data_IF_522189076812
#
_entry.id   IF_522189076812
#
_cell.length_a   1.000
_cell.length_b   1.000
_cell.length_c   1.000
_cell.angle_alpha   90.00
_cell.angle_beta   90.00
_cell.angle_gamma   90.00
#
_symmetry.space_group_name_H-M   'P 1'
#
loop_
_entity.id
_entity.type
_entity.pdbx_description
1 polymer ?
#
# COMPACT_ATOMS: atom_id res chain seq x y z
N UNK A 1 3.56 17.84 -12.31
CA UNK A 1 3.64 18.04 -10.84
C UNK A 1 2.31 18.04 -9.86
N UNK A 2 2.33 17.63 -8.85
CA UNK A 2 1.49 16.92 -7.91
C UNK A 2 0.89 18.32 -6.35
N UNK A 3 -0.55 18.64 -6.53
CA UNK A 3 -0.63 19.46 -5.53
C UNK A 3 -1.71 18.35 -4.59
N UNK A 4 -0.94 18.52 -3.48
CA UNK A 4 -1.58 17.05 -2.29
C UNK A 4 -2.32 18.16 -1.61
N UNK A 5 -3.62 17.77 -1.11
CA UNK A 5 -4.49 18.40 -0.17
C UNK A 5 -4.78 17.60 0.88
N UNK A 6 -4.22 17.84 2.28
CA UNK A 6 -4.70 17.08 3.55
C UNK A 6 -5.38 18.40 4.71
N UNK A 7 -6.26 17.44 4.76
CA UNK A 7 -6.97 18.56 6.53
C UNK A 7 -5.26 19.23 7.36
N UNK A 8 -5.29 20.26 7.46
CA UNK A 8 -4.22 21.19 8.38
C UNK A 8 -3.86 20.47 9.50
N UNK A 9 -4.65 19.57 10.45
CA UNK A 9 -4.29 18.70 11.06
C UNK A 9 -3.55 17.04 10.91
N UNK A 10 -3.47 17.26 9.34
CA UNK A 10 -2.92 15.22 9.07
C UNK A 10 -1.60 15.82 8.27
N UNK A 11 -0.82 15.08 9.11
CA UNK A 11 0.59 14.98 8.13
C UNK A 11 0.53 14.32 6.66
N UNK A 12 1.63 14.81 5.51
CA UNK A 12 1.55 13.60 4.75
C UNK A 12 2.30 12.19 4.97
N UNK A 13 1.61 11.27 4.43
CA UNK A 13 2.86 10.40 4.18
C UNK A 13 3.09 10.08 3.10
N UNK A 14 4.49 10.34 2.79
CA UNK A 14 4.96 10.43 1.34
C UNK A 14 4.65 9.26 0.13
N UNK A 15 5.14 7.52 1.20
CA UNK A 15 5.26 6.54 0.79
C UNK A 15 3.63 6.50 0.10
N UNK A 16 2.92 6.76 0.62
CA UNK A 16 1.37 6.26 0.13
C UNK A 16 0.89 7.51 -1.19
N UNK A 17 1.44 8.54 -1.16
CA UNK A 17 1.36 9.22 -2.15
C UNK A 17 2.36 8.75 -3.06
N UNK A 18 3.59 8.59 -3.00
CA UNK A 18 4.48 7.45 -4.03
C UNK A 18 3.40 6.12 -4.61
N UNK A 19 2.98 5.57 -3.84
CA UNK A 19 2.18 4.04 -4.29
C UNK A 19 0.94 4.79 -4.86
N UNK A 20 0.39 5.49 -4.72
CA UNK A 20 -0.80 6.15 -4.90
C UNK A 20 -0.74 6.32 -6.70
N UNK A 21 0.05 7.33 -7.15
CA UNK A 21 0.41 8.02 -8.38
C UNK A 21 1.28 7.59 -8.83
N UNK A 22 1.66 6.35 -8.67
CA UNK A 22 2.99 5.55 -9.32
C UNK A 22 4.49 6.17 -9.54
N UNK A 23 4.52 7.35 -8.57
CA UNK A 23 5.72 8.00 -9.19
C UNK A 23 7.11 7.20 -7.97
N UNK A 24 8.22 6.99 -8.47
CA UNK A 24 9.57 6.26 -8.41
C UNK A 24 10.01 7.25 -7.28
N UNK A 25 9.57 8.59 -6.96
CA UNK A 25 10.54 9.27 -5.66
C UNK A 25 9.28 10.49 -6.18
N UNK A 26 9.49 10.95 -4.78
CA UNK A 26 8.72 12.26 -4.78
C UNK A 26 9.44 13.18 -3.28
N UNK A 27 9.28 14.70 -3.82
CA UNK A 27 9.88 15.71 -3.04
C UNK A 27 9.07 16.59 -2.98
N UNK A 28 9.06 17.88 -1.91
CA UNK A 28 8.71 18.46 -1.71
C UNK A 28 8.97 19.73 -3.24
N UNK A 29 8.26 20.67 -3.67
CA UNK A 29 8.50 21.58 -4.61
C UNK A 29 9.34 22.84 -3.21
N UNK A 30 10.40 23.15 -4.67
CA UNK A 30 11.02 24.34 -4.11
C UNK A 30 10.40 25.71 -4.12
N UNK A 31 10.32 26.66 -3.41
CA UNK A 31 9.86 27.65 -3.93
C UNK A 31 9.85 28.37 -4.68
N UNK A 32 10.92 28.46 -5.74
CA UNK A 32 10.72 29.27 -7.16
C UNK A 32 10.05 28.03 -8.11
N UNK A 33 10.15 26.67 -7.69
CA UNK A 33 8.98 26.12 -8.74
C UNK A 33 7.38 26.16 -8.30
N UNK A 34 7.26 26.62 -6.85
CA UNK A 34 5.73 26.94 -6.27
C UNK A 34 5.29 28.19 -7.43
N UNK A 35 6.42 29.39 -7.52
CA UNK A 35 6.63 30.39 -7.43
C UNK A 35 5.92 30.76 -9.15
N UNK A 36 6.43 29.88 -10.41
CA UNK A 36 6.23 29.55 -12.01
C UNK A 36 5.45 28.96 -11.58
N UNK A 37 4.63 27.84 -10.99
CA UNK A 37 3.59 27.08 -11.32
C UNK A 37 2.03 28.36 -10.94
N UNK A 38 2.19 28.55 -9.63
CA UNK A 38 0.45 29.16 -9.05
C UNK A 38 1.25 30.55 -8.95
N UNK A 39 2.27 31.56 -9.35
CA UNK A 39 2.29 32.66 -8.67
C UNK A 39 2.63 33.33 -7.34
N UNK A 40 2.72 32.44 -6.46
CA UNK A 40 2.60 32.71 -4.72
C UNK A 40 2.89 32.14 -4.07
N UNK A 41 3.40 32.67 -2.85
CA UNK A 41 4.21 31.49 -1.59
C UNK A 41 3.67 30.33 -1.30
N UNK A 42 4.30 29.64 -0.86
CA UNK A 42 4.20 28.08 0.16
C UNK A 42 2.21 28.70 1.07
N UNK A 43 2.57 30.03 1.94
CA UNK A 43 2.10 29.97 2.89
C UNK A 43 0.19 30.76 2.17
N UNK A 44 0.13 30.85 0.69
CA UNK A 44 -1.15 30.97 0.51
C UNK A 44 -1.66 30.31 -0.93
N UNK A 45 -1.02 29.21 -0.94
CA UNK A 45 -1.28 28.12 -1.87
C UNK A 45 -2.76 27.52 -1.80
N UNK A 46 -3.42 27.34 -2.54
CA UNK A 46 -4.59 26.19 -2.27
C UNK A 46 -5.04 25.92 -4.01
N UNK A 47 -6.17 24.65 -3.62
CA UNK A 47 -6.33 24.17 -4.79
C UNK A 47 -7.50 24.84 -5.80
N UNK A 48 -7.86 25.49 -5.33
CA UNK A 48 -9.17 26.42 -6.39
C UNK A 48 -8.40 27.51 -6.84
N UNK A 49 -8.44 27.65 -8.45
CA UNK A 49 -8.20 27.87 -9.23
C UNK A 49 -6.65 27.37 -9.84
N UNK A 50 -5.96 26.91 -9.11
CA UNK A 50 -4.44 26.36 -9.26
C UNK A 50 -4.34 25.79 -10.69
N UNK A 51 -5.24 24.92 -11.24
CA UNK A 51 -4.74 24.03 -12.32
C UNK A 51 -4.90 25.44 -13.55
N UNK A 52 -5.56 25.70 -13.90
CA UNK A 52 -6.04 27.38 -14.19
C UNK A 52 -4.95 28.07 -14.59
N UNK A 53 -4.26 28.32 -13.61
CA UNK A 53 -3.26 29.46 -13.16
C UNK A 53 -1.79 28.30 -14.31
N UNK A 54 -2.01 27.07 -13.17
CA UNK A 54 -0.66 25.90 -14.06
C UNK A 54 -0.81 26.17 -15.45
N UNK A 55 -2.00 25.94 -15.79
CA UNK A 55 -1.89 25.48 -17.67
C UNK A 55 -1.73 27.35 -18.19
N UNK A 56 -2.26 28.14 -17.17
CA UNK A 56 -1.63 29.92 -18.09
C UNK A 56 0.03 29.28 -18.20
N UNK A 57 0.04 29.18 -17.14
CA UNK A 57 2.26 29.14 -17.04
C UNK A 57 2.44 27.76 -18.35
N UNK A 58 1.77 27.32 -18.73
CA UNK A 58 2.16 26.48 -19.66
C UNK A 58 2.63 24.85 -19.04
N UNK A 59 2.46 24.55 -18.07
CA UNK A 59 2.66 23.28 -17.13
C UNK A 59 1.32 22.49 -16.43
N UNK A 60 1.43 21.68 -16.12
CA UNK A 60 0.25 20.39 -16.04
C UNK A 60 0.57 20.01 -14.69
N UNK A 61 -0.66 20.30 -14.03
CA UNK A 61 -1.04 19.82 -12.73
C UNK A 61 -1.77 19.11 -12.24
N UNK A 62 -1.91 18.06 -11.52
CA UNK A 62 -2.56 16.87 -10.87
C UNK A 62 -2.90 17.63 -9.28
N UNK A 63 -4.33 17.32 -9.27
CA UNK A 63 -4.71 17.21 -7.91
C UNK A 63 -5.11 16.39 -7.53
N UNK A 64 -4.53 15.68 -6.44
CA UNK A 64 -4.83 14.81 -5.60
C UNK A 64 -5.37 15.35 -3.70
N UNK A 65 -6.44 14.26 -3.52
CA UNK A 65 -7.04 14.96 -2.11
C UNK A 65 -7.18 13.93 -0.90
N UNK A 66 -7.13 13.72 0.19
CA UNK A 66 -7.13 13.00 1.31
C UNK A 66 -8.63 12.39 1.46
N UNK A 67 -8.92 10.98 1.87
CA UNK A 67 -10.36 10.85 1.87
C UNK A 67 -10.98 12.03 3.05
N UNK A 68 -10.14 12.35 3.72
CA UNK A 68 -10.91 12.78 5.21
C UNK A 68 -11.58 14.42 4.73
N UNK A 69 -11.30 14.71 3.56
CA UNK A 69 -11.95 16.49 3.27
C UNK A 69 -12.87 15.51 1.97
N UNK A 70 -13.37 14.45 1.97
CA UNK A 70 -14.70 14.33 1.33
C UNK A 70 -15.89 14.88 1.54
N UNK A 71 -16.76 15.50 1.34
CA UNK A 71 -18.07 16.20 2.05
C UNK A 71 -18.02 17.25 2.92
N UNK A 72 -16.62 17.71 2.80
CA UNK A 72 -16.19 18.43 3.85
C UNK A 72 -16.27 20.13 3.37
N UNK A 73 -17.23 21.21 4.05
CA UNK A 73 -17.64 22.25 3.28
C UNK A 73 -17.27 23.70 4.34
N UNK A 74 -17.27 24.42 3.74
CA UNK A 74 -16.95 25.87 4.74
C UNK A 74 -15.16 25.89 5.44
N UNK A 75 -14.53 25.45 4.13
CA UNK A 75 -12.99 24.99 4.52
C UNK A 75 -12.62 26.47 4.01
N UNK A 76 -11.03 26.20 4.67
CA UNK A 76 -10.15 27.74 4.55
C UNK A 76 -9.39 27.39 3.67
N UNK A 77 -9.16 27.79 2.62
CA UNK A 77 -7.77 27.38 1.36
C UNK A 77 -7.19 29.10 1.19
N UNK A 78 -5.94 28.31 0.69
CA UNK A 78 -5.08 29.93 0.05
C UNK A 78 -5.72 30.51 -1.30
N UNK A 79 -5.84 31.50 -1.32
CA UNK A 79 -6.40 32.45 -2.47
C UNK A 79 -4.91 31.98 -3.85
N UNK A 80 -4.11 31.35 -4.02
CA UNK A 80 -2.96 31.77 -4.89
C UNK A 80 -2.68 32.86 -4.70
N UNK A 81 -2.48 33.40 -4.38
CA UNK A 81 -2.08 35.25 -4.34
C UNK A 81 -1.14 35.57 -3.17
N UNK A 82 -0.31 36.24 -2.12
CA UNK A 82 0.54 36.55 -1.47
C UNK A 82 -0.11 37.07 -0.01
N UNK A 83 -0.73 36.49 1.02
CA UNK A 83 -1.52 37.28 2.23
C UNK A 83 -2.70 37.25 2.01
N UNK A 84 -3.20 36.65 0.86
CA UNK A 84 -4.94 35.99 0.95
C UNK A 84 -4.99 34.47 0.81
N UNK A 85 -6.25 34.26 1.98
CA UNK A 85 -7.05 32.87 2.10
C UNK A 85 -8.67 33.17 1.63
N UNK A 86 -8.99 32.36 0.98
CA UNK A 86 -10.75 31.94 0.71
C UNK A 86 -11.15 31.23 1.86
N UNK A 87 -12.62 31.74 2.11
CA UNK A 87 -12.98 31.31 3.69
C UNK A 87 -14.05 30.76 2.59
N UNK A 88 -15.27 29.86 3.19
CA UNK A 88 -16.55 29.03 2.83
C UNK A 88 -16.18 28.01 1.37
N UNK A 89 -14.93 27.60 1.03
CA UNK A 89 -14.37 26.67 0.06
C UNK A 89 -15.40 25.52 0.53
N UNK A 90 -15.95 24.88 -0.85
CA UNK A 90 -16.56 23.26 0.01
C UNK A 90 -15.77 22.60 -1.18
N UNK A 91 -14.85 21.56 -1.06
CA UNK A 91 -14.02 20.47 -1.83
C UNK A 91 -14.99 20.21 -3.08
N UNK A 92 -15.80 19.59 -2.71
CA UNK A 92 -16.69 18.99 -3.95
C UNK A 92 -17.36 20.49 -5.60
N UNK A 93 -17.73 21.03 -4.60
CA UNK A 93 -17.87 22.31 -5.71
C UNK A 93 -17.38 23.08 -6.39
N UNK A 94 -15.98 23.46 -5.23
CA UNK A 94 -15.02 24.64 -5.65
C UNK A 94 -13.56 23.67 -6.39
N UNK A 95 -13.12 22.48 -5.89
CA UNK A 95 -11.86 22.10 -6.45
C UNK A 95 -12.06 20.70 -6.99
N UNK A 96 -13.37 19.61 -6.66
CA UNK A 96 -13.32 18.40 -7.76
C UNK A 96 -14.41 18.81 -8.43
N UNK A 97 -15.34 19.24 -8.70
CA UNK A 97 -16.10 19.21 -10.09
C UNK A 97 -15.71 19.98 -11.33
N UNK A 98 -15.46 19.36 -12.60
CA UNK A 98 -14.86 20.33 -13.86
C UNK A 98 -15.84 21.24 -13.92
N UNK A 99 -15.41 22.83 -13.68
CA UNK A 99 -15.83 23.93 -14.24
C UNK A 99 -16.39 23.74 -15.59
N UNK A 100 -17.02 24.17 -16.41
CA UNK A 100 -17.72 23.49 -17.60
C UNK A 100 -16.66 24.10 -18.93
N UNK A 101 -15.20 24.71 -18.11
CA UNK A 101 -14.54 25.29 -19.38
C UNK A 101 -13.22 24.74 -18.88
N UNK A 102 -13.08 23.59 -18.38
CA UNK A 102 -11.71 22.76 -17.98
C UNK A 102 -12.37 20.98 -18.35
N UNK A 103 -12.33 20.63 -18.92
CA UNK A 103 -12.53 18.81 -19.29
C UNK A 103 -12.09 18.15 -18.76
N UNK A 104 -10.65 18.01 -18.42
CA UNK A 104 -9.64 17.35 -18.38
C UNK A 104 -9.21 17.56 -16.61
N UNK A 105 -9.98 17.76 -15.88
CA UNK A 105 -9.96 17.71 -14.40
C UNK A 105 -9.51 15.93 -13.68
N UNK A 106 -8.18 15.94 -13.88
CA UNK A 106 -7.55 15.00 -13.14
C UNK A 106 -7.42 15.02 -11.75
N UNK A 107 -8.35 14.48 -11.25
CA UNK A 107 -8.45 14.70 -9.89
C UNK A 107 -8.77 13.38 -9.06
N UNK A 108 -8.13 13.07 -8.07
CA UNK A 108 -7.90 11.66 -7.53
C UNK A 108 -8.12 12.09 -6.18
N UNK A 109 -8.96 10.87 -5.20
CA UNK A 109 -9.37 10.45 -4.05
C UNK A 109 -8.47 9.46 -3.17
N UNK A 110 -7.37 9.77 -2.53
CA UNK A 110 -6.99 8.50 -1.83
C UNK A 110 -6.02 8.69 -0.42
N UNK A 111 -6.24 7.65 0.76
CA UNK A 111 -5.75 8.17 1.39
C UNK A 111 -3.97 8.76 1.59
N UNK A 112 -3.69 9.56 2.23
CA UNK A 112 -2.16 10.30 2.05
C UNK A 112 -1.92 10.69 3.71
N UNK A 113 -2.78 10.86 4.29
CA UNK A 113 -2.28 11.17 6.12
C UNK A 113 -1.45 9.93 6.38
N UNK A 114 -0.68 10.60 7.78
CA UNK A 114 -0.06 9.66 8.64
C UNK A 114 -1.20 9.41 9.56
N UNK A 115 -0.76 8.32 10.08
CA UNK A 115 -2.16 7.58 11.12
C UNK A 115 -1.44 8.07 12.32
N UNK A 116 -2.20 8.92 13.26
CA UNK A 116 -2.46 8.96 14.79
C UNK A 116 -2.04 7.89 15.85
N UNK A 117 -1.41 7.42 16.81
CA UNK A 117 -1.58 6.84 18.00
C UNK A 117 -3.51 6.95 18.25
N UNK A 118 -3.82 5.87 18.79
CA UNK A 118 -4.85 5.81 19.80
C UNK A 118 -6.31 5.47 18.28
N UNK A 119 -6.10 5.99 16.80
CA UNK A 119 -7.01 5.29 16.07
C UNK A 119 -7.55 4.18 16.09
N UNK A 120 -9.07 4.42 15.44
CA UNK A 120 -9.52 3.31 15.27
C UNK A 120 -8.98 2.04 14.17
N UNK A 121 -8.74 0.94 14.66
CA UNK A 121 -7.94 -0.02 13.35
C UNK A 121 -9.26 -0.20 12.33
N UNK A 122 -8.60 -0.58 11.04
CA UNK A 122 -9.11 -0.38 10.16
C UNK A 122 -10.05 -2.23 9.97
N UNK A 123 -9.58 -2.85 10.79
CA UNK A 123 -9.59 -4.69 10.46
C UNK A 123 -10.13 -4.95 12.11
N UNK A 124 -9.99 -3.69 12.66
CA UNK A 124 -10.85 -4.35 14.28
C UNK A 124 -12.15 -3.95 14.30
N UNK A 125 -13.45 -4.64 14.99
CA UNK A 125 -14.20 -3.50 15.27
C UNK A 125 -14.30 -3.03 16.28
N UNK A 126 -13.22 -3.05 17.32
CA UNK A 126 -13.43 -2.35 18.51
C UNK A 126 -11.83 -1.93 18.80
N UNK A 127 -10.91 -2.31 18.26
CA UNK A 127 -9.61 -2.15 18.64
C UNK A 127 -8.75 -0.90 18.34
N UNK A 128 -7.96 -0.31 19.14
CA UNK A 128 -6.87 1.01 18.88
C UNK A 128 -5.72 0.75 18.57
N UNK A 129 -5.17 1.54 17.44
CA UNK A 129 -3.95 1.61 16.70
C UNK A 129 -2.75 2.29 17.51
N UNK A 130 -1.89 0.99 18.27
CA UNK A 130 -0.69 1.72 18.99
C UNK A 130 0.50 1.96 18.14
N UNK A 131 1.26 2.69 18.08
CA UNK A 131 2.50 2.83 17.71
C UNK A 131 4.15 2.69 18.22
N UNK A 132 5.00 2.04 18.04
CA UNK A 132 6.08 1.61 18.71
C UNK A 132 7.08 1.52 17.56
N UNK A 133 8.02 1.97 17.67
CA UNK A 133 9.46 1.88 17.05
C UNK A 133 9.71 0.47 17.02
N UNK A 134 10.61 -0.40 16.00
CA UNK A 134 10.65 -1.46 15.58
C UNK A 134 12.12 -1.24 14.89
N UNK A 135 12.92 -1.76 14.69
CA UNK A 135 13.87 -2.34 13.80
C UNK A 135 13.62 -3.08 12.88
N UNK A 136 13.66 -3.25 11.84
CA UNK A 136 13.41 -3.80 10.72
C UNK A 136 14.13 -4.74 10.04
N UNK A 137 14.62 -6.34 10.78
CA UNK A 137 15.59 -6.96 10.09
C UNK A 137 15.62 -7.67 9.27
N UNK A 138 14.42 -7.75 8.00
CA UNK A 138 14.27 -8.36 6.93
C UNK A 138 12.63 -8.17 6.41
N UNK A 139 12.53 -8.52 4.87
CA UNK A 139 11.40 -7.78 4.27
C UNK A 139 11.33 -9.13 3.51
N UNK A 140 10.16 -9.60 3.93
CA UNK A 140 9.69 -10.83 2.40
C UNK A 140 9.00 -10.01 1.73
N UNK A 141 9.06 -9.78 -0.03
CA UNK A 141 8.43 -9.78 -1.09
C UNK A 141 8.32 -10.80 -1.49
N UNK A 142 6.77 -10.41 -2.62
CA UNK A 142 6.32 -11.54 -3.56
C UNK A 142 6.92 -11.10 -4.82
N UNK A 143 7.81 -10.88 -5.50
CA UNK A 143 7.95 -10.75 -6.90
C UNK A 143 6.93 -10.82 -8.14
N UNK A 144 6.08 -9.69 -8.32
CA UNK A 144 5.88 -9.70 -9.41
C UNK A 144 6.35 -10.69 -11.03
N UNK A 145 5.50 -11.31 -11.45
CA UNK A 145 6.04 -12.17 -12.77
C UNK A 145 6.73 -11.62 -14.11
N UNK A 146 6.97 -10.32 -13.65
CA UNK A 146 8.00 -9.60 -14.50
C UNK A 146 9.58 -9.70 -14.36
N UNK A 147 9.68 -11.20 -15.04
CA UNK A 147 11.52 -11.25 -15.01
C UNK A 147 11.46 -11.05 -16.78
N UNK A 148 12.67 -9.84 -16.61
CA UNK A 148 12.74 -9.70 -17.72
C UNK A 148 13.39 -10.52 -18.85
N UNK A 149 13.08 -10.26 -19.99
CA UNK A 149 12.56 -11.56 -20.89
C UNK A 149 14.41 -12.12 -21.41
N UNK A 150 15.32 -11.43 -20.82
CA UNK A 150 16.72 -11.68 -20.97
C UNK A 150 17.07 -12.92 -19.71
N UNK A 151 16.25 -12.82 -18.85
CA UNK A 151 16.78 -14.60 -17.77
C UNK A 151 15.48 -15.08 -17.71
N UNK A 152 14.75 -14.97 -18.62
CA UNK A 152 13.44 -15.89 -19.25
C UNK A 152 13.97 -17.36 -19.86
N UNK A 153 14.29 -18.47 -18.79
CA UNK A 153 14.70 -19.78 -19.26
C UNK A 153 13.47 -20.32 -19.61
N UNK A 154 12.83 -20.02 -20.79
CA UNK A 154 11.55 -20.75 -21.32
C UNK A 154 11.42 -22.57 -20.19
N UNK A 155 10.90 -22.57 -19.16
CA UNK A 155 10.37 -23.68 -18.83
C UNK A 155 9.71 -24.62 -19.82
N UNK A 156 10.73 -25.63 -20.64
CA UNK A 156 9.32 -26.40 -21.53
C UNK A 156 8.64 -27.61 -20.25
N UNK A 157 7.70 -26.91 -20.15
CA UNK A 157 6.55 -27.55 -19.45
C UNK A 157 5.91 -29.28 -20.67
N UNK A 158 5.68 -29.77 -20.25
CA UNK A 158 5.25 -31.29 -20.78
C UNK A 158 4.30 -30.91 -21.23
N UNK A 159 3.55 -30.74 -22.26
CA UNK A 159 2.47 -30.38 -22.82
C UNK A 159 1.20 -30.58 -22.28
N UNK A 160 0.99 -28.89 -22.04
CA UNK A 160 -0.58 -28.78 -21.85
C UNK A 160 -1.81 -29.66 -21.79
N UNK A 161 -2.07 -30.57 -21.36
CA UNK A 161 -3.45 -30.86 -21.46
C UNK A 161 -4.59 -29.79 -21.63
N UNK A 162 -5.18 -29.90 -22.92
CA UNK A 162 -6.32 -28.79 -22.71
C UNK A 162 -7.48 -29.81 -22.08
N UNK A 163 -8.05 -29.03 -20.95
CA UNK A 163 -9.13 -28.96 -20.52
C UNK A 163 -10.65 -28.90 -21.59
N UNK A 164 -11.33 -29.64 -21.64
CA UNK A 164 -12.52 -29.08 -22.29
C UNK A 164 -13.42 -28.13 -21.52
N UNK A 165 -14.00 -27.48 -22.37
CA UNK A 165 -14.48 -25.98 -22.69
C UNK A 165 -15.76 -25.65 -21.64
N UNK A 166 -16.07 -27.17 -21.13
CA UNK A 166 -17.46 -27.16 -20.19
C UNK A 166 -17.38 -26.56 -18.59
N UNK A 167 -16.08 -26.42 -18.31
CA UNK A 167 -15.70 -26.21 -17.07
C UNK A 167 -14.75 -24.98 -17.14
N UNK A 168 -15.04 -23.63 -17.87
CA UNK A 168 -14.01 -22.48 -17.94
C UNK A 168 -14.43 -21.51 -16.56
N UNK A 169 -15.28 -22.30 -15.40
CA UNK A 169 -15.64 -21.01 -14.56
C UNK A 169 -14.96 -21.52 -13.13
N UNK A 170 -13.71 -21.44 -13.03
CA UNK A 170 -13.19 -21.51 -11.87
C UNK A 170 -11.60 -22.51 -11.61
N UNK A 171 -10.65 -21.88 -12.55
CA UNK A 171 -9.68 -22.49 -12.84
C UNK A 171 -8.54 -21.04 -12.70
N UNK A 172 -8.37 -20.20 -11.91
CA UNK A 172 -7.05 -19.92 -12.22
C UNK A 172 -5.68 -20.71 -12.22
N UNK A 173 -5.00 -19.97 -13.03
CA UNK A 173 -4.28 -21.32 -13.70
C UNK A 173 -3.00 -21.32 -12.63
N UNK A 174 -2.99 -22.44 -11.58
CA UNK A 174 -2.10 -23.16 -10.96
C UNK A 174 -1.22 -23.55 -11.94
N UNK A 175 -0.06 -22.99 -12.21
CA UNK A 175 1.42 -24.35 -13.27
C UNK A 175 2.14 -24.51 -11.70
N UNK A 176 1.72 -25.78 -12.02
CA UNK A 176 2.37 -26.87 -11.27
C UNK A 176 3.78 -26.48 -11.52
N UNK A 177 4.96 -26.24 -10.45
CA UNK A 177 6.75 -26.12 -10.02
C UNK A 177 6.91 -27.43 -9.70
N UNK A 178 7.97 -27.57 -11.21
CA UNK A 178 8.67 -29.14 -10.51
C UNK A 178 9.41 -29.04 -9.68
N UNK A 179 9.22 -29.66 -9.02
CA UNK A 179 10.84 -30.23 -7.84
C UNK A 179 11.55 -30.93 -8.69
N UNK A 180 13.11 -30.34 -7.87
CA UNK A 180 14.21 -30.96 -8.36
C UNK A 180 13.94 -32.43 -8.13
N UNK A 181 14.15 -33.41 -8.71
CA UNK A 181 14.39 -34.92 -7.94
C UNK A 181 16.06 -34.56 -6.79
N UNK A 182 15.52 -34.76 -6.01
CA UNK A 182 17.05 -34.62 -4.76
C UNK A 182 17.78 -36.05 -5.89
N UNK A 183 19.10 -35.94 -5.65
CA UNK A 183 20.18 -36.81 -6.34
C UNK A 183 20.39 -37.29 -5.26
N UNK A 184 19.92 -38.92 -5.53
CA UNK A 184 20.20 -40.02 -4.61
C UNK A 184 21.41 -40.42 -4.80
N UNK A 185 22.20 -40.47 -3.24
CA UNK A 185 22.96 -40.85 -2.64
C UNK A 185 22.93 -42.56 -1.77
N UNK A 186 23.33 -43.48 -2.54
CA UNK A 186 23.05 -44.69 -2.28
C UNK A 186 23.83 -45.13 -1.52
N UNK A 187 23.46 -45.71 -0.14
CA UNK A 187 24.13 -46.31 0.61
C UNK A 187 22.98 -47.93 0.65
N UNK A 188 23.17 -48.95 1.00
CA UNK A 188 22.50 -50.28 0.75
C UNK A 188 23.37 -51.29 1.42
N UNK A 189 22.72 -51.81 2.49
CA UNK A 189 23.26 -53.36 3.47
C UNK A 189 22.15 -52.96 4.70
N UNK A 190 20.71 -53.50 4.55
CA UNK A 190 20.39 -55.28 4.76
C UNK A 190 20.45 -55.54 6.33
N UNK A 191 19.56 -56.06 6.67
CA UNK A 191 18.70 -56.89 6.79
C UNK A 191 17.28 -57.11 7.41
N UNK A 192 16.15 -57.77 7.22
CA UNK A 192 15.11 -58.67 7.82
C UNK A 192 15.05 -58.36 9.27
N UNK A 193 13.90 -58.12 9.50
CA UNK A 193 12.56 -58.68 10.70
C UNK A 193 11.69 -58.31 11.85
N UNK A 194 10.50 -58.14 11.31
CA UNK A 194 9.51 -58.94 12.00
C UNK A 194 8.97 -57.60 13.75
N UNK A 195 7.83 -57.69 13.07
CA UNK A 195 6.64 -57.43 13.97
C UNK A 195 7.10 -58.40 15.24
N UNK A 196 6.76 -58.03 16.63
CA UNK A 196 6.10 -58.58 17.57
C UNK A 196 5.83 -56.98 18.88
N UNK A 197 4.25 -56.51 19.00
CA UNK A 197 4.02 -56.92 20.18
C UNK A 197 3.27 -56.74 21.62
N UNK A 198 3.17 -55.99 22.17
CA UNK A 198 2.76 -55.01 23.15
C UNK A 198 3.50 -55.31 24.88
N UNK A 199 3.37 -55.10 25.76
CA UNK A 199 3.29 -53.79 26.72
C UNK A 199 4.30 -53.73 28.00
N UNK A 200 4.36 -52.84 28.64
CA UNK A 200 4.25 -52.83 30.01
C UNK A 200 5.16 -51.05 30.65
N UNK A 201 4.20 -50.64 31.30
CA UNK A 201 4.26 -49.70 32.55
C UNK A 201 5.45 -49.46 32.81
N UNK A 202 5.90 -47.91 32.89
CA UNK A 202 6.64 -47.38 33.75
C UNK A 202 6.12 -46.25 34.85
N UNK A 203 5.76 -46.74 36.16
CA UNK A 203 5.38 -45.97 36.96
C UNK A 203 6.49 -45.44 38.17
N UNK A 204 6.59 -44.61 37.98
CA UNK A 204 7.68 -43.82 39.38
C UNK A 204 6.97 -42.96 40.39
N UNK A 205 7.62 -43.12 41.55
CA UNK A 205 6.54 -42.85 43.25
C UNK A 205 6.57 -41.72 43.31
N UNK A 206 5.22 -41.87 44.22
CA UNK A 206 5.09 -40.49 45.00
C UNK A 206 5.79 -41.02 46.19
N UNK A 207 5.61 -39.64 47.53
CA UNK A 207 5.94 -40.29 48.62
C UNK A 207 6.39 -38.43 49.30
N UNK A 208 5.62 -38.04 49.63
CA UNK A 208 5.13 -37.41 50.93
C UNK A 208 6.17 -37.02 51.79
N UNK A 209 6.18 -35.80 52.99
CA UNK A 209 5.64 -35.38 53.32
C UNK A 209 6.08 -34.50 54.91
N UNK A 210 5.89 -33.50 54.49
CA UNK A 210 6.45 -32.73 56.05
C UNK A 210 5.64 -31.37 56.80
N UNK A 211 4.93 -31.35 57.45
CA UNK A 211 3.66 -30.35 57.77
C UNK A 211 4.96 -30.02 59.21
N UNK A 212 4.24 -28.58 59.84
CA UNK A 212 4.76 -27.64 61.00
C UNK A 212 5.81 -26.82 60.61
N UNK A 213 5.91 -26.15 61.32
CA UNK A 213 5.12 -24.68 61.92
C UNK A 213 4.39 -23.54 61.72
#
# INVERSE_FOLDING_TARGET
>A
MFLVLLRGDHDLQVTKLMDSVGALSARPAHPEEIQDLLSASAGSLGAVGARQKAQANNRELFIVADLALKGRRNMVTGANKDGYHLRGVDVERDIVKPNMNTPHQVFKWDDFRVVSPHEACPNCETGVLDIFKAMEIGHIFKPARSIPTRWARPCSTPKARKFPSSWAATASASSAYCRRPSSRITTRTASSGRRQSRPSTWSSPSRTSGRRS
#
